data_IF_895805830457
#
_entry.id   IF_895805830457
#
_cell.length_a   1.000
_cell.length_b   1.000
_cell.length_c   1.000
_cell.angle_alpha   90.00
_cell.angle_beta   90.00
_cell.angle_gamma   90.00
#
_symmetry.space_group_name_H-M   'P 1'
#
loop_
_entity.id
_entity.type
_entity.pdbx_description
1 polymer ?
#
# COMPACT_ATOMS: atom_id res chain seq x y z
N UNK A 1 -0.23 -1.15 -32.05
CA UNK A 1 -0.83 -2.31 -32.97
C UNK A 1 0.24 -3.55 -33.25
N UNK A 2 1.22 -3.03 -34.42
CA UNK A 2 1.64 -4.20 -34.80
C UNK A 2 2.64 -4.94 -33.87
N UNK A 3 2.89 -3.87 -32.81
CA UNK A 3 3.63 -5.15 -31.58
C UNK A 3 2.66 -5.70 -30.98
N UNK A 4 1.54 -5.70 -30.77
CA UNK A 4 0.44 -6.80 -30.26
C UNK A 4 -0.15 -7.49 -31.30
N UNK A 5 0.17 -7.44 -32.66
CA UNK A 5 0.16 -8.41 -33.22
C UNK A 5 1.18 -9.59 -33.48
N UNK A 6 2.28 -8.95 -33.23
CA UNK A 6 3.66 -9.68 -33.31
C UNK A 6 3.92 -10.62 -32.24
N UNK A 7 3.13 -10.21 -30.75
CA UNK A 7 3.13 -11.04 -29.63
C UNK A 7 2.02 -12.00 -29.60
N UNK A 8 0.83 -11.29 -29.94
CA UNK A 8 -0.15 -12.54 -30.28
C UNK A 8 0.73 -13.75 -31.05
N UNK A 9 0.86 -13.32 -31.79
CA UNK A 9 1.66 -14.50 -32.98
C UNK A 9 2.62 -14.84 -32.05
N UNK A 10 3.66 -14.40 -31.58
CA UNK A 10 4.74 -15.48 -30.54
C UNK A 10 3.81 -16.50 -30.02
N UNK A 11 2.45 -16.29 -29.54
CA UNK A 11 1.36 -16.69 -28.52
C UNK A 11 1.09 -17.92 -28.85
N UNK A 12 0.77 -17.47 -30.25
CA UNK A 12 -0.39 -18.23 -31.09
C UNK A 12 0.50 -19.09 -31.95
N UNK A 13 1.77 -18.95 -32.34
CA UNK A 13 2.21 -19.63 -33.63
C UNK A 13 3.61 -20.47 -32.92
N UNK A 14 4.38 -19.48 -31.85
CA UNK A 14 5.98 -19.45 -31.46
C UNK A 14 6.70 -18.37 -32.11
N UNK A 15 8.10 -18.07 -31.29
CA UNK A 15 9.18 -17.05 -31.73
C UNK A 15 9.34 -17.38 -33.60
N UNK A 16 9.99 -18.84 -33.80
CA UNK A 16 10.72 -19.18 -35.30
C UNK A 16 9.58 -19.17 -36.07
N UNK A 17 8.11 -19.02 -35.95
CA UNK A 17 6.98 -19.04 -36.76
C UNK A 17 7.19 -18.16 -37.91
N UNK A 18 6.95 -18.16 -39.17
CA UNK A 18 7.66 -16.60 -40.19
C UNK A 18 6.77 -16.25 -40.15
N UNK A 19 5.37 -16.20 -39.81
CA UNK A 19 4.40 -15.12 -39.68
C UNK A 19 4.62 -14.20 -38.56
N UNK A 20 5.32 -14.71 -37.23
CA UNK A 20 5.44 -14.39 -36.16
C UNK A 20 6.90 -13.57 -36.69
N UNK A 21 8.31 -14.00 -37.40
CA UNK A 21 9.18 -13.37 -37.77
C UNK A 21 8.71 -11.69 -39.09
N UNK A 22 7.62 -12.30 -39.81
CA UNK A 22 7.16 -11.48 -41.06
C UNK A 22 6.88 -9.55 -39.93
N UNK A 23 6.07 -10.18 -38.92
CA UNK A 23 5.53 -9.11 -38.04
C UNK A 23 6.59 -8.56 -37.64
N UNK A 24 7.31 -8.97 -36.53
CA UNK A 24 8.20 -8.32 -36.24
C UNK A 24 9.22 -7.03 -37.18
N UNK A 25 9.32 -8.01 -38.38
CA UNK A 25 9.94 -7.13 -39.21
C UNK A 25 9.30 -5.90 -39.92
N UNK A 26 7.98 -5.87 -40.06
CA UNK A 26 6.67 -4.96 -40.21
C UNK A 26 6.73 -3.95 -39.34
N UNK A 27 6.55 -4.45 -38.16
CA UNK A 27 6.61 -3.61 -36.75
C UNK A 27 7.80 -2.71 -36.87
N UNK A 28 9.29 -2.63 -36.74
CA UNK A 28 10.56 -2.10 -36.77
C UNK A 28 9.93 -1.30 -38.44
N UNK A 29 9.80 -1.38 -39.45
CA UNK A 29 9.86 -0.81 -40.66
C UNK A 29 8.72 0.37 -39.88
N UNK A 30 7.43 -0.28 -39.38
CA UNK A 30 6.88 1.18 -39.17
C UNK A 30 7.04 1.97 -37.90
N UNK A 31 8.11 1.22 -36.70
CA UNK A 31 8.83 2.65 -36.52
C UNK A 31 9.39 3.62 -36.88
N UNK A 32 9.95 3.35 -37.89
CA UNK A 32 10.62 4.33 -38.70
C UNK A 32 9.89 4.83 -40.25
N UNK A 33 8.69 4.39 -40.37
CA UNK A 33 7.94 4.79 -41.00
C UNK A 33 7.53 6.48 -41.30
N UNK A 34 7.67 7.08 -40.28
CA UNK A 34 7.86 8.84 -40.11
C UNK A 34 9.08 9.06 -40.63
N UNK A 35 9.97 8.48 -40.71
CA UNK A 35 11.24 8.86 -41.86
C UNK A 35 11.86 8.74 -42.70
N UNK A 36 11.66 7.30 -43.20
CA UNK A 36 11.56 6.81 -44.65
C UNK A 36 10.35 7.41 -45.19
N UNK A 37 8.79 7.35 -44.91
CA UNK A 37 7.87 7.68 -45.72
C UNK A 37 7.14 6.41 -45.93
N UNK A 38 7.37 5.37 -45.46
CA UNK A 38 6.83 4.03 -45.84
C UNK A 38 5.61 3.66 -45.10
N UNK A 39 4.36 3.14 -45.83
CA UNK A 39 2.90 3.43 -45.68
C UNK A 39 2.95 1.88 -45.96
N UNK A 40 2.01 1.42 -45.24
CA UNK A 40 1.33 0.20 -44.80
C UNK A 40 0.38 -0.38 -45.62
N UNK A 41 0.61 -1.28 -46.73
CA UNK A 41 -0.44 -1.31 -47.58
C UNK A 41 -1.91 -1.62 -46.71
N UNK A 42 -3.10 -1.36 -46.87
CA UNK A 42 -4.37 -1.25 -46.74
C UNK A 42 -4.98 -2.62 -46.62
N UNK A 43 -4.62 -3.56 -47.73
CA UNK A 43 -5.07 -5.18 -47.90
C UNK A 43 -4.10 -6.05 -46.99
N UNK A 44 -2.91 -5.73 -46.87
CA UNK A 44 -2.02 -6.30 -45.78
C UNK A 44 -2.31 -6.35 -44.25
N UNK A 45 -2.81 -4.81 -44.16
CA UNK A 45 -3.12 -4.41 -42.67
C UNK A 45 -4.41 -5.99 -42.15
N UNK A 46 -5.51 -5.06 -43.41
CA UNK A 46 -7.22 -6.13 -43.09
C UNK A 46 -6.62 -7.62 -42.89
N UNK A 47 -6.13 -7.90 -43.53
CA UNK A 47 -5.43 -9.74 -42.96
C UNK A 47 -4.81 -10.12 -42.08
N UNK A 48 -3.39 -9.33 -41.56
CA UNK A 48 -2.68 -8.87 -40.34
C UNK A 48 -3.81 -8.87 -39.00
N UNK A 49 -4.71 -7.70 -39.42
CA UNK A 49 -5.98 -7.49 -38.31
C UNK A 49 -6.85 -8.96 -38.31
N UNK A 50 -7.19 -9.54 -39.20
CA UNK A 50 -8.27 -10.56 -38.76
C UNK A 50 -7.21 -11.46 -38.22
N UNK A 51 -6.05 -11.77 -38.62
CA UNK A 51 -5.64 -12.94 -38.03
C UNK A 51 -5.09 -12.81 -36.13
N UNK A 52 -4.82 -12.16 -36.16
CA UNK A 52 -3.58 -11.23 -35.40
C UNK A 52 -4.27 -10.91 -34.35
N UNK A 53 -5.50 -9.87 -34.43
CA UNK A 53 -6.31 -9.25 -33.64
C UNK A 53 -6.99 -9.94 -32.39
N UNK A 54 -6.39 -9.96 -31.35
CA UNK A 54 -6.91 -10.39 -30.49
C UNK A 54 -7.64 -9.54 -28.81
N UNK A 55 -9.01 -9.48 -28.71
CA UNK A 55 -9.50 -8.56 -27.68
C UNK A 55 -8.89 -8.36 -26.62
N UNK A 56 -8.97 -9.82 -25.94
CA UNK A 56 -8.45 -9.08 -24.57
C UNK A 56 -6.49 -9.40 -24.33
N UNK A 57 -6.34 -10.49 -25.04
CA UNK A 57 -4.43 -11.00 -25.50
C UNK A 57 -4.23 -12.32 -24.77
N UNK A 58 -2.53 -12.25 -24.29
CA UNK A 58 -2.12 -13.69 -23.06
C UNK A 58 -2.70 -13.06 -21.64
N UNK A 59 -2.74 -14.51 -21.35
CA UNK A 59 -3.01 -14.41 -20.06
C UNK A 59 -2.39 -13.51 -18.86
N UNK A 60 -1.47 -13.99 -18.78
CA UNK A 60 0.00 -13.04 -18.21
C UNK A 60 -0.12 -11.74 -17.87
N UNK A 61 -0.57 -10.83 -19.25
CA UNK A 61 -0.68 -9.38 -19.43
C UNK A 61 -1.70 -8.99 -18.13
N UNK A 62 -2.85 -9.57 -18.23
CA UNK A 62 -3.54 -9.53 -16.93
C UNK A 62 -3.19 -10.00 -15.49
N UNK A 63 -2.74 -11.05 -15.45
CA UNK A 63 -2.13 -11.58 -14.03
C UNK A 63 -1.02 -10.36 -13.83
N UNK A 64 -0.34 -9.79 -14.41
CA UNK A 64 0.66 -8.48 -14.55
C UNK A 64 0.18 -7.47 -14.35
N UNK A 65 -0.62 -7.36 -14.58
CA UNK A 65 -1.42 -5.65 -14.33
C UNK A 65 -2.36 -5.55 -12.89
N UNK A 66 -2.47 -6.77 -12.47
CA UNK A 66 -3.45 -6.91 -10.81
C UNK A 66 -2.29 -7.16 -10.09
N UNK A 67 -2.05 -5.35 -9.77
CA UNK A 67 -1.53 -5.75 -8.43
C UNK A 67 -2.72 -6.16 -7.14
N UNK A 68 -3.31 -5.91 -7.31
CA UNK A 68 -4.95 -6.62 -6.20
C UNK A 68 -4.93 -7.66 -7.01
N UNK A 69 -5.24 -9.04 -6.28
CA UNK A 69 -6.08 -10.47 -6.55
C UNK A 69 -7.38 -10.44 -7.08
N UNK A 70 -7.23 -9.77 -8.34
CA UNK A 70 -8.81 -9.67 -8.61
C UNK A 70 -8.37 -11.06 -9.66
N UNK A 71 -9.46 -12.04 -9.52
CA UNK A 71 -9.89 -13.69 -10.51
C UNK A 71 -9.32 -12.70 -12.77
N UNK A 72 -9.13 -13.77 -13.07
CA UNK A 72 -8.96 -13.41 -14.11
C UNK A 72 -11.02 -12.56 -14.49
N UNK A 73 -10.31 -11.66 -15.09
CA UNK A 73 -11.88 -11.20 -15.16
C UNK A 73 -13.00 -11.64 -16.57
N UNK A 74 -12.10 -12.18 -17.15
CA UNK A 74 -12.40 -13.78 -18.55
C UNK A 74 -12.40 -15.18 -18.09
N UNK A 75 -13.03 -16.17 -18.35
CA UNK A 75 -13.02 -17.47 -18.52
C UNK A 75 -11.76 -17.60 -19.02
N UNK A 76 -11.01 -18.88 -18.84
CA UNK A 76 -9.97 -19.01 -19.17
C UNK A 76 -9.39 -19.67 -20.91
N UNK A 77 -10.63 -19.97 -21.38
CA UNK A 77 -11.06 -20.26 -23.26
C UNK A 77 -10.89 -18.65 -23.28
N UNK A 78 -10.97 -17.87 -23.19
CA UNK A 78 -11.21 -16.76 -23.74
C UNK A 78 -10.01 -15.58 -24.19
N UNK A 79 -9.07 -16.22 -23.42
CA UNK A 79 -7.44 -15.65 -23.69
C UNK A 79 -6.75 -16.51 -24.95
N UNK A 80 -5.62 -15.76 -25.19
CA UNK A 80 -4.86 -16.29 -26.62
C UNK A 80 -4.25 -17.28 -25.91
N UNK A 81 -4.40 -18.43 -26.91
CA UNK A 81 -3.65 -19.13 -26.63
C UNK A 81 -2.52 -19.84 -27.60
N UNK A 82 -1.67 -20.89 -27.31
CA UNK A 82 -0.85 -21.42 -28.38
C UNK A 82 -1.82 -22.56 -29.44
N UNK A 83 -1.83 -22.03 -30.45
CA UNK A 83 -2.33 -23.35 -31.57
C UNK A 83 -1.38 -24.49 -31.35
N UNK A 84 -1.89 -25.68 -31.32
CA UNK A 84 -1.32 -27.11 -31.11
C UNK A 84 -1.87 -27.67 -32.09
N UNK A 85 -1.15 -27.36 -33.28
CA UNK A 85 -1.38 -28.25 -34.42
C UNK A 85 -1.56 -29.87 -34.18
N UNK A 86 -2.65 -30.19 -33.88
CA UNK A 86 -2.78 -31.77 -33.33
C UNK A 86 -1.94 -32.81 -34.77
N UNK A 87 -1.33 -32.39 -35.93
CA UNK A 87 -1.29 -33.68 -36.87
C UNK A 87 0.58 -34.07 -36.53
N UNK A 88 1.10 -33.50 -34.99
CA UNK A 88 2.58 -33.71 -35.28
C UNK A 88 2.22 -34.49 -33.55
N UNK A 89 2.27 -35.39 -33.74
CA UNK A 89 2.07 -36.55 -32.45
C UNK A 89 2.83 -36.76 -31.71
N UNK A 90 4.14 -37.06 -32.68
CA UNK A 90 5.04 -37.67 -32.15
C UNK A 90 6.52 -36.57 -31.24
N UNK A 91 6.15 -35.91 -30.85
CA UNK A 91 6.78 -34.66 -29.95
C UNK A 91 6.42 -34.92 -28.87
N UNK A 92 6.54 -35.92 -28.16
CA UNK A 92 6.47 -36.03 -26.60
C UNK A 92 6.81 -34.90 -25.65
N UNK A 93 8.14 -34.45 -26.00
CA UNK A 93 9.15 -33.31 -25.18
C UNK A 93 8.38 -31.83 -25.50
N UNK A 94 7.09 -31.49 -26.23
CA UNK A 94 6.60 -30.62 -26.45
C UNK A 94 5.25 -30.44 -24.83
N UNK A 95 4.68 -31.48 -25.26
CA UNK A 95 3.10 -31.68 -24.39
C UNK A 95 3.74 -31.87 -22.77
N UNK A 96 5.20 -31.82 -22.58
CA UNK A 96 5.83 -31.53 -20.95
C UNK A 96 5.64 -29.96 -20.53
N UNK A 97 5.88 -29.17 -21.85
CA UNK A 97 6.05 -27.70 -21.71
C UNK A 97 5.12 -27.20 -22.13
N UNK A 98 4.01 -26.83 -22.24
CA UNK A 98 2.97 -26.86 -23.05
C UNK A 98 2.63 -24.86 -22.43
N UNK A 99 3.37 -24.84 -21.51
CA UNK A 99 2.87 -23.48 -20.88
C UNK A 99 3.84 -22.53 -21.31
N UNK A 100 3.38 -21.07 -21.58
CA UNK A 100 4.23 -20.39 -22.50
C UNK A 100 5.43 -19.60 -21.32
N UNK A 101 6.48 -19.33 -21.72
CA UNK A 101 7.22 -18.33 -20.72
C UNK A 101 6.70 -17.88 -20.00
N UNK A 102 5.91 -16.44 -20.25
CA UNK A 102 5.88 -15.38 -19.71
C UNK A 102 4.95 -16.71 -18.52
N UNK A 103 3.49 -17.07 -18.70
CA UNK A 103 2.85 -17.15 -18.33
C UNK A 103 3.43 -18.52 -16.86
N UNK A 104 4.43 -18.90 -17.06
CA UNK A 104 4.95 -20.04 -16.08
C UNK A 104 5.97 -18.93 -15.37
N UNK A 105 6.77 -17.51 -15.53
CA UNK A 105 7.28 -16.79 -14.99
C UNK A 105 6.31 -15.99 -13.50
N UNK A 106 5.27 -15.67 -14.36
CA UNK A 106 4.20 -15.20 -13.24
C UNK A 106 3.50 -16.20 -12.22
N UNK A 107 3.62 -17.64 -12.98
CA UNK A 107 3.10 -17.98 -11.73
C UNK A 107 4.07 -18.68 -10.59
N UNK A 108 5.55 -18.51 -10.87
CA UNK A 108 6.87 -18.66 -10.31
C UNK A 108 6.56 -17.63 -8.93
N UNK A 109 6.54 -16.49 -10.08
CA UNK A 109 6.60 -15.02 -9.10
C UNK A 109 5.58 -14.85 -8.10
N UNK A 110 4.42 -15.45 -8.55
CA UNK A 110 3.35 -15.63 -7.19
C UNK A 110 3.51 -16.50 -6.19
N UNK A 111 4.07 -17.71 -6.58
CA UNK A 111 4.71 -18.46 -5.46
C UNK A 111 5.35 -18.16 -4.38
N UNK A 112 6.48 -17.35 -5.32
CA UNK A 112 8.12 -16.89 -3.94
C UNK A 112 6.68 -15.58 -3.59
N UNK A 113 6.24 -14.43 -4.28
CA UNK A 113 5.44 -13.87 -3.26
C UNK A 113 4.56 -13.71 -2.30
N UNK A 114 3.66 -15.09 -2.09
CA UNK A 114 3.52 -15.47 -1.35
C UNK A 114 3.64 -16.47 -0.35
N UNK A 115 5.36 -17.39 -0.85
CA UNK A 115 5.89 -17.76 0.45
C UNK A 115 6.67 -16.67 0.90
N UNK A 116 6.87 -15.51 0.44
CA UNK A 116 7.98 -14.52 1.16
C UNK A 116 6.50 -13.46 2.28
N UNK A 117 5.29 -13.17 1.57
CA UNK A 117 4.13 -12.59 2.59
C UNK A 117 4.20 -13.65 3.44
N UNK A 118 3.71 -15.00 3.65
CA UNK A 118 3.67 -16.10 4.92
C UNK A 118 5.03 -16.20 5.78
N UNK A 119 6.16 -15.92 5.26
CA UNK A 119 7.51 -15.36 6.07
C UNK A 119 7.72 -13.93 6.95
N UNK A 120 7.09 -13.05 6.57
CA UNK A 120 7.23 -11.80 6.66
C UNK A 120 5.93 -11.39 7.60
N UNK A 121 4.65 -12.12 7.59
CA UNK A 121 3.98 -12.50 9.08
C UNK A 121 4.36 -13.16 9.76
N UNK A 122 5.03 -14.35 9.50
CA UNK A 122 5.45 -15.15 10.56
C UNK A 122 6.29 -14.43 11.42
N UNK A 123 7.65 -13.51 10.94
CA UNK A 123 8.32 -12.55 11.23
C UNK A 123 7.62 -11.55 12.24
N UNK A 124 6.68 -11.05 11.80
CA UNK A 124 5.83 -9.80 12.43
C UNK A 124 5.01 -10.81 13.90
N UNK A 125 4.48 -11.65 13.36
CA UNK A 125 3.61 -12.13 14.45
C UNK A 125 4.40 -12.48 15.70
N UNK A 126 5.81 -12.21 16.20
CA UNK A 126 6.63 -12.38 17.10
C UNK A 126 7.05 -10.71 17.77
N UNK A 127 6.33 -9.95 17.37
CA UNK A 127 6.05 -8.49 17.66
C UNK A 127 4.78 -8.67 18.76
N UNK A 128 5.21 -8.12 19.94
CA UNK A 128 4.23 -7.88 21.64
C UNK A 128 3.14 -6.69 20.66
N UNK A 129 2.00 -7.11 20.80
CA UNK A 129 1.18 -6.35 20.51
C UNK A 129 0.17 -5.79 21.88
N UNK A 130 1.11 -5.80 23.10
CA UNK A 130 0.64 -5.09 24.33
C UNK A 130 0.18 -6.35 25.07
N UNK A 131 -0.46 -5.87 26.16
CA UNK A 131 -1.32 -6.72 27.14
C UNK A 131 -2.75 -5.57 27.54
N UNK A 132 -4.07 -5.72 27.28
CA UNK A 132 -4.92 -5.42 27.32
C UNK A 132 -4.95 -5.22 28.70
N UNK A 133 -5.02 -6.79 29.03
CA UNK A 133 -5.52 -7.11 30.95
C UNK A 133 -5.10 -6.44 31.89
N UNK A 134 -3.65 -5.51 31.45
CA UNK A 134 -2.74 -5.19 32.40
C UNK A 134 -2.55 -3.97 31.92
N UNK A 135 -3.17 -3.91 30.64
CA UNK A 135 -3.39 -2.25 30.46
C UNK A 135 -2.01 -1.50 30.13
N UNK A 136 -1.17 -2.39 29.81
CA UNK A 136 0.23 -1.95 28.92
C UNK A 136 0.41 -2.07 27.16
N UNK A 137 0.14 -0.99 27.27
CA UNK A 137 0.53 -0.75 25.36
C UNK A 137 1.47 -1.28 24.55
N UNK A 138 1.53 -1.59 23.72
CA UNK A 138 3.06 -2.32 23.02
C UNK A 138 4.30 -1.75 23.07
N UNK A 139 3.98 0.01 22.43
CA UNK A 139 5.06 0.99 23.46
C UNK A 139 4.94 1.48 23.96
N UNK A 140 5.52 1.68 25.60
CA UNK A 140 5.25 1.97 26.66
C UNK A 140 5.86 3.37 26.70
N UNK A 141 6.77 3.84 25.30
CA UNK A 141 7.30 5.13 25.89
C UNK A 141 6.05 6.22 25.00
N UNK A 142 5.33 5.50 24.01
CA UNK A 142 4.47 6.41 23.53
C UNK A 142 3.09 6.78 24.44
N UNK A 143 2.71 5.80 25.47
CA UNK A 143 2.12 6.02 26.25
C UNK A 143 1.86 6.58 27.54
N UNK A 144 3.46 6.57 27.81
CA UNK A 144 3.90 7.15 28.98
C UNK A 144 3.44 8.62 29.67
N UNK A 145 4.31 9.51 28.74
CA UNK A 145 3.08 11.25 28.61
C UNK A 145 1.73 11.07 29.08
N UNK A 146 1.12 10.31 29.18
CA UNK A 146 -1.06 10.29 29.64
C UNK A 146 -0.71 9.61 30.81
N UNK A 147 0.21 8.37 30.62
CA UNK A 147 0.22 7.70 32.00
C UNK A 147 0.55 8.69 33.11
N UNK A 148 1.51 8.73 33.12
CA UNK A 148 2.31 9.78 33.99
C UNK A 148 1.50 11.20 34.31
N UNK A 149 1.07 11.68 33.72
CA UNK A 149 -0.21 12.98 33.59
C UNK A 149 -1.44 12.34 34.53
N UNK A 150 -1.75 11.01 34.43
CA UNK A 150 -3.06 10.91 34.77
C UNK A 150 -2.71 10.60 36.38
N UNK A 151 -1.27 9.35 36.34
CA UNK A 151 -0.75 9.59 37.99
C UNK A 151 -0.42 10.91 39.19
N UNK A 152 0.31 12.01 38.65
CA UNK A 152 0.12 13.19 38.74
C UNK A 152 -0.95 13.62 38.98
N UNK A 153 -1.95 13.97 38.16
CA UNK A 153 -3.62 14.49 38.79
C UNK A 153 -4.17 13.49 39.63
N UNK A 154 -3.65 12.15 40.17
CA UNK A 154 -4.27 11.76 40.81
C UNK A 154 -3.32 11.87 42.35
N UNK A 155 -2.13 12.01 43.07
CA UNK A 155 -1.45 11.90 43.34
C UNK A 155 -0.61 13.66 43.99
N UNK A 156 -0.60 14.18 43.10
CA UNK A 156 0.27 15.31 43.35
C UNK A 156 -0.85 16.79 43.32
N UNK A 157 -1.25 16.70 41.72
CA UNK A 157 -1.85 18.35 41.50
C UNK A 157 -3.86 17.60 40.99
N UNK A 158 -4.15 17.56 41.71
CA UNK A 158 -5.81 16.85 40.80
C UNK A 158 -6.52 17.70 40.51
N UNK A 159 -5.86 19.46 41.20
CA UNK A 159 -6.67 20.93 39.56
C UNK A 159 -6.25 20.54 38.09
N UNK A 160 -5.42 19.47 37.37
CA UNK A 160 -4.80 18.82 36.31
C UNK A 160 -6.12 18.12 35.61
N UNK A 161 -6.58 17.06 36.46
CA UNK A 161 -7.55 16.19 36.05
C UNK A 161 -8.56 16.43 34.87
N UNK A 162 -9.38 18.29 35.63
CA UNK A 162 -10.22 18.67 34.45
C UNK A 162 -9.37 18.92 33.15
N UNK A 163 -8.20 19.47 32.89
CA UNK A 163 -7.30 19.92 31.76
C UNK A 163 -7.62 18.15 31.13
N UNK A 164 -6.85 17.40 32.08
CA UNK A 164 -6.55 16.07 30.91
C UNK A 164 -8.10 15.30 30.64
N UNK A 165 -9.27 15.96 31.21
CA UNK A 165 -10.62 15.53 30.66
C UNK A 165 -11.00 16.06 29.47
N UNK A 166 -10.56 17.43 29.13
CA UNK A 166 -10.82 18.20 28.20
C UNK A 166 -9.98 18.47 27.39
N UNK A 167 -8.97 17.44 27.21
CA UNK A 167 -7.73 16.66 26.30
C UNK A 167 -8.60 15.06 25.54
N UNK A 168 -8.87 14.10 26.60
CA UNK A 168 -9.53 13.14 25.86
C UNK A 168 -10.66 13.79 25.94
N UNK A 169 -11.79 14.56 25.81
CA UNK A 169 -12.80 14.47 25.16
C UNK A 169 -12.88 15.03 23.61
N UNK A 170 -11.74 15.88 23.62
CA UNK A 170 -11.10 16.59 22.28
C UNK A 170 -11.23 15.37 21.62
N UNK A 171 -10.07 14.51 21.41
CA UNK A 171 -9.57 13.10 21.30
C UNK A 171 -10.68 12.30 21.07
N UNK A 172 -11.15 11.56 21.82
CA UNK A 172 -12.48 11.22 21.85
C UNK A 172 -13.54 11.59 20.96
N UNK A 173 -13.79 12.93 20.45
CA UNK A 173 -14.44 13.67 19.45
C UNK A 173 -13.97 13.38 18.08
N UNK A 174 -12.68 13.47 17.86
CA UNK A 174 -12.04 13.70 16.61
C UNK A 174 -12.03 12.41 16.32
N UNK A 175 -11.63 11.53 17.25
CA UNK A 175 -11.56 9.61 16.76
C UNK A 175 -13.05 9.13 16.33
N UNK A 176 -13.98 9.77 17.41
CA UNK A 176 -15.73 9.61 16.43
C UNK A 176 -16.02 9.85 14.90
N UNK A 177 -15.48 11.24 15.14
CA UNK A 177 -15.82 11.93 14.06
C UNK A 177 -15.11 11.13 12.25
N UNK A 178 -14.08 10.07 12.75
CA UNK A 178 -13.04 9.94 12.00
C UNK A 178 -14.13 8.47 10.76
N UNK A 179 -14.74 9.19 9.92
CA UNK A 179 -14.78 8.72 8.85
C UNK A 179 -13.94 8.21 7.85
N UNK A 180 -14.05 6.47 7.98
CA UNK A 180 -13.33 5.33 7.13
C UNK A 180 -12.85 6.23 6.09
N UNK A 181 -11.27 6.67 5.74
CA UNK A 181 -10.74 7.04 4.66
C UNK A 181 -11.15 6.05 3.66
N UNK A 182 -11.88 6.45 2.97
CA UNK A 182 -12.57 4.86 1.49
C UNK A 182 -10.67 5.10 0.54
N UNK A 183 -10.59 4.31 0.65
CA UNK A 183 -9.59 4.13 -0.63
C UNK A 183 -9.68 4.06 -2.12
N UNK A 184 -10.84 3.93 -2.38
CA UNK A 184 -11.46 3.75 -3.89
C UNK A 184 -11.82 5.28 -4.25
N UNK A 185 -11.79 6.23 -3.00
CA UNK A 185 -11.89 7.71 -3.73
C UNK A 185 -10.19 8.56 -3.96
N UNK A 186 -10.18 9.16 -5.05
CA UNK A 186 -9.00 9.45 -5.66
C UNK A 186 -8.04 10.35 -4.82
N UNK A 187 -6.54 10.29 -4.93
CA UNK A 187 -5.73 10.36 -4.00
C UNK A 187 -5.95 11.74 -3.52
N UNK A 188 -6.14 12.88 -4.52
CA UNK A 188 -6.47 14.53 -3.55
C UNK A 188 -7.72 14.15 -2.59
N UNK A 189 -8.81 13.68 -3.49
CA UNK A 189 -9.82 13.95 -1.89
C UNK A 189 -9.67 12.82 -0.78
N UNK A 190 -8.83 11.49 -0.84
CA UNK A 190 -8.36 11.33 0.52
C UNK A 190 -7.09 11.99 1.20
N UNK A 191 -6.44 12.71 0.66
CA UNK A 191 -5.31 13.71 1.14
C UNK A 191 -6.19 14.64 2.20
N UNK A 192 -6.92 15.42 1.71
CA UNK A 192 -8.15 16.47 1.99
C UNK A 192 -8.93 16.11 2.59
N UNK A 193 -9.13 14.89 2.84
CA UNK A 193 -9.92 14.42 4.39
C UNK A 193 -8.91 14.26 5.34
N UNK A 194 -7.84 14.11 5.20
CA UNK A 194 -6.47 13.18 6.34
C UNK A 194 -6.39 15.27 6.74
N UNK A 195 -6.32 15.87 5.77
CA UNK A 195 -5.53 16.92 6.09
C UNK A 195 -6.25 17.86 7.05
N UNK A 196 -7.70 17.39 6.72
CA UNK A 196 -9.22 18.43 7.89
C UNK A 196 -8.76 17.62 8.57
N UNK A 197 -8.59 16.35 9.27
CA UNK A 197 -9.02 15.91 10.19
C UNK A 197 -7.91 15.67 10.93
N UNK A 198 -6.43 16.71 10.63
CA UNK A 198 -5.25 16.41 11.13
C UNK A 198 -5.24 18.02 11.83
N UNK A 199 -6.14 18.77 10.58
CA UNK A 199 -6.23 20.32 11.18
C UNK A 199 -7.08 20.24 12.43
N UNK A 200 -8.27 19.61 12.23
CA UNK A 200 -9.02 19.85 13.31
C UNK A 200 -8.43 19.14 14.61
N UNK A 201 -7.93 17.77 15.00
CA UNK A 201 -7.07 17.39 15.63
C UNK A 201 -6.39 18.43 16.60
N UNK A 202 -5.28 19.37 15.55
CA UNK A 202 -4.63 20.08 16.02
C UNK A 202 -5.36 21.22 16.44
N UNK A 203 -6.35 21.37 16.22
CA UNK A 203 -7.22 22.98 16.69
C UNK A 203 -7.46 23.21 18.00
N UNK A 204 -7.44 21.79 18.48
CA UNK A 204 -7.50 22.45 20.64
C UNK A 204 -6.93 20.43 20.77
N UNK A 205 -7.55 20.71 22.64
CA UNK A 205 -8.19 21.92 23.02
C UNK A 205 -7.10 22.80 23.44
N UNK A 206 -7.93 24.17 22.96
CA UNK A 206 -7.38 25.64 23.32
C UNK A 206 -6.92 25.35 24.99
N UNK A 207 -5.68 26.30 24.63
CA UNK A 207 -4.89 26.79 26.06
C UNK A 207 -6.05 27.69 27.06
N UNK A 208 -6.65 28.58 26.22
CA UNK A 208 -7.87 29.14 27.70
C UNK A 208 -8.90 28.21 28.18
N UNK A 209 -8.86 27.36 28.10
CA UNK A 209 -9.95 26.39 28.38
C UNK A 209 -8.94 25.04 29.18
N UNK A 210 -7.63 25.66 29.31
CA UNK A 210 -6.77 24.85 30.52
C UNK A 210 -6.52 25.67 31.83
N UNK A 211 -6.89 24.82 33.25
CA UNK A 211 -6.37 25.20 34.19
C UNK A 211 -4.80 25.26 34.56
N UNK A 212 -3.99 24.45 34.22
CA UNK A 212 -3.28 24.01 34.85
C UNK A 212 -1.92 23.79 33.48
N UNK A 213 -2.41 23.47 32.44
CA UNK A 213 -1.36 23.47 31.55
C UNK A 213 -1.61 24.57 30.95
N UNK A 214 -0.18 25.24 30.60
CA UNK A 214 0.03 26.15 29.95
C UNK A 214 0.73 26.42 28.91
N UNK A 215 1.19 25.68 28.27
CA UNK A 215 1.96 25.41 26.86
C UNK A 215 1.13 24.40 26.17
N UNK A 216 1.00 24.89 24.57
CA UNK A 216 0.61 24.36 23.54
C UNK A 216 1.13 22.90 23.28
N UNK A 217 2.85 23.13 23.72
CA UNK A 217 3.14 21.65 23.52
C UNK A 217 3.06 20.63 23.94
N UNK A 218 2.68 20.76 25.28
CA UNK A 218 2.15 19.95 26.77
C UNK A 218 1.01 19.38 26.15
N UNK A 219 -0.35 20.44 25.72
CA UNK A 219 -1.43 19.55 25.06
C UNK A 219 -1.21 18.87 24.06
N UNK A 220 -0.18 18.99 22.94
CA UNK A 220 -0.44 18.63 22.06
C UNK A 220 0.18 16.92 22.26
N UNK A 221 1.23 17.16 22.52
CA UNK A 221 1.74 15.87 23.62
C UNK A 221 1.33 15.22 24.38
N UNK A 222 0.27 15.17 25.30
CA UNK A 222 -0.66 14.78 25.97
C UNK A 222 -1.93 14.20 25.05
N UNK A 223 -2.21 14.77 23.83
CA UNK A 223 -2.96 14.51 22.73
C UNK A 223 -2.91 13.58 22.51
N UNK A 224 -1.77 13.61 21.68
CA UNK A 224 -1.10 12.34 20.85
C UNK A 224 -0.96 11.03 21.66
N UNK A 225 0.01 11.41 23.03
CA UNK A 225 -0.23 10.26 23.33
C UNK A 225 -1.29 9.37 24.09
N UNK A 226 -2.75 9.82 24.55
CA UNK A 226 -3.70 9.77 24.55
C UNK A 226 -4.26 9.22 23.51
N UNK A 227 -4.31 9.66 22.44
CA UNK A 227 -4.73 9.43 21.34
C UNK A 227 -4.29 7.77 20.82
N UNK A 228 -3.28 7.84 20.80
CA UNK A 228 -1.82 6.42 20.97
C UNK A 228 -2.80 5.17 21.69
N UNK A 229 -3.17 5.88 22.68
CA UNK A 229 -3.89 5.11 23.65
C UNK A 229 -4.80 3.74 23.77
N UNK A 230 -6.24 5.13 23.24
CA UNK A 230 -7.53 5.34 23.10
C UNK A 230 -7.66 4.48 22.11
N UNK A 231 -6.70 4.74 20.61
CA UNK A 231 -6.95 3.70 19.70
C UNK A 231 -6.68 2.12 20.22
N UNK A 232 -5.59 1.80 20.71
CA UNK A 232 -5.01 0.63 21.37
C UNK A 232 -6.22 0.33 21.69
N UNK A 233 -7.16 1.08 22.51
CA UNK A 233 -8.03 0.14 23.90
C UNK A 233 -9.12 -0.02 22.93
N UNK A 234 -9.84 0.57 22.06
CA UNK A 234 -10.88 0.98 21.40
C UNK A 234 -11.04 -0.58 20.68
N UNK A 235 -9.98 -0.84 19.63
CA UNK A 235 -9.62 -1.83 18.68
C UNK A 235 -9.12 -2.83 18.97
N UNK A 236 -8.79 -3.31 20.62
CA UNK A 236 -8.34 -4.25 21.51
C UNK A 236 -8.80 -4.70 21.78
N UNK A 237 -10.14 -4.13 22.14
CA UNK A 237 -11.83 -4.45 22.59
C UNK A 237 -12.92 -5.34 21.12
N UNK A 238 -12.68 -4.60 20.03
CA UNK A 238 -13.26 -4.98 19.23
C UNK A 238 -13.13 -6.10 18.09
N UNK A 239 -12.14 -6.48 17.97
CA UNK A 239 -11.67 -7.73 17.60
C UNK A 239 -11.21 -8.59 18.20
N UNK A 240 -12.40 -9.91 17.72
CA UNK A 240 -12.16 -11.21 17.55
C UNK A 240 -10.67 -11.79 16.87
N UNK A 241 -9.78 -10.80 16.23
CA UNK A 241 -8.88 -11.00 15.52
C UNK A 241 -7.78 -10.32 15.96
N UNK A 242 -6.60 -11.82 16.75
CA UNK A 242 -5.64 -11.46 17.05
C UNK A 242 -4.45 -10.72 16.18
N UNK A 243 -4.42 -9.70 15.80
CA UNK A 243 -3.57 -9.05 14.74
C UNK A 243 -3.62 -7.32 14.61
N UNK A 244 -4.81 -6.95 14.56
CA UNK A 244 -4.80 -5.38 14.13
C UNK A 244 -5.38 -4.33 15.55
N UNK A 245 -4.50 -4.45 16.52
CA UNK A 245 -5.03 -3.95 17.90
C UNK A 245 -5.10 -1.93 17.72
N UNK A 246 -4.87 -1.36 16.34
CA UNK A 246 -4.98 -0.21 16.13
C UNK A 246 -5.42 -0.14 14.60
N UNK A 247 -6.34 1.10 14.21
CA UNK A 247 -6.34 1.97 13.32
C UNK A 247 -4.64 2.80 12.71
N UNK A 248 -4.98 3.41 11.71
CA UNK A 248 -4.57 4.63 11.58
C UNK A 248 -4.18 5.73 12.37
N UNK A 249 -5.80 6.25 12.69
CA UNK A 249 -5.53 7.28 13.64
C UNK A 249 -4.64 8.04 14.23
N UNK A 250 -4.03 7.25 15.08
CA UNK A 250 -2.67 8.09 15.65
C UNK A 250 -1.87 8.53 15.16
N UNK A 251 -1.51 7.72 14.40
CA UNK A 251 -0.47 7.98 13.13
C UNK A 251 -0.96 9.01 12.03
N UNK A 252 -2.25 9.30 11.84
CA UNK A 252 -2.62 10.46 10.74
C UNK A 252 -2.62 11.41 11.56
N UNK A 253 -2.86 11.96 12.48
CA UNK A 253 -2.98 12.96 13.29
C UNK A 253 -2.35 13.45 13.84
N UNK A 254 -1.58 12.54 15.07
CA UNK A 254 -0.30 13.16 15.93
C UNK A 254 1.14 12.40 15.37
N UNK A 255 1.42 12.16 13.88
CA UNK A 255 2.68 11.43 14.05
C UNK A 255 3.70 11.87 14.12
N UNK A 256 4.00 13.40 14.23
CA UNK A 256 5.01 14.04 14.24
C UNK A 256 5.21 14.52 16.08
N UNK A 257 4.28 14.64 16.59
CA UNK A 257 4.23 14.42 18.04
C UNK A 257 4.75 12.95 19.11
N UNK A 258 3.99 11.91 18.03
CA UNK A 258 4.53 10.52 18.93
C UNK A 258 6.13 10.48 18.42
N UNK A 259 6.36 10.36 17.07
CA UNK A 259 8.09 10.28 16.85
C UNK A 259 8.94 11.32 17.81
N UNK A 260 8.43 12.60 18.36
CA UNK A 260 8.97 13.14 18.97
C UNK A 260 9.05 12.60 20.48
N UNK A 261 7.92 11.16 20.72
CA UNK A 261 7.47 11.44 22.50
C UNK A 261 8.59 10.13 22.15
N UNK A 262 8.69 9.31 20.76
CA UNK A 262 9.67 7.87 20.88
C UNK A 262 11.49 8.44 21.09
N UNK A 263 11.36 9.58 20.15
CA UNK A 263 12.61 10.10 20.05
C UNK A 263 13.59 10.31 21.61
N UNK A 264 13.30 11.27 22.56
CA UNK A 264 13.22 11.56 23.97
C UNK A 264 13.57 10.29 24.66
N UNK A 265 12.48 9.20 24.51
CA UNK A 265 11.86 8.42 24.76
C UNK A 265 13.93 7.55 25.36
N UNK A 266 14.21 7.09 23.68
CA UNK A 266 15.06 6.42 23.37
C UNK A 266 16.79 7.12 23.37
N UNK A 267 16.44 8.49 23.62
CA UNK A 267 17.85 8.72 23.88
C UNK A 267 17.95 10.60 23.13
N UNK A 268 19.89 10.80 23.23
CA UNK A 268 19.43 12.17 22.51
C UNK A 268 19.25 12.57 21.05
N UNK A 269 18.32 13.07 21.14
CA UNK A 269 17.73 13.81 19.81
C UNK A 269 17.88 15.38 19.18
N UNK A 270 18.04 16.05 17.92
CA UNK A 270 18.05 16.76 17.59
C UNK A 270 16.34 17.41 16.72
N UNK A 271 16.33 18.25 16.91
CA UNK A 271 15.22 18.89 15.80
C UNK A 271 15.93 19.72 14.95
N UNK A 272 15.18 19.72 13.56
CA UNK A 272 15.94 20.02 12.81
C UNK A 272 14.79 20.67 11.94
N UNK A 273 15.57 22.12 11.18
CA UNK A 273 13.93 22.35 10.22
C UNK A 273 13.90 21.75 8.72
N UNK A 274 12.65 21.68 8.65
CA UNK A 274 12.31 21.06 7.14
C UNK A 274 13.41 21.47 5.98
N UNK A 275 14.10 22.19 5.82
CA UNK A 275 14.70 22.60 5.12
C UNK A 275 16.18 21.60 5.33
N UNK A 276 16.98 21.78 6.19
CA UNK A 276 17.78 20.80 7.01
C UNK A 276 17.71 19.32 6.73
N UNK A 277 16.12 19.16 7.28
CA UNK A 277 15.63 17.23 7.04
C UNK A 277 16.12 16.99 5.87
N UNK A 278 15.43 17.49 4.86
CA UNK A 278 15.47 17.39 3.16
C UNK A 278 17.08 17.10 2.75
N UNK A 279 17.86 17.54 3.15
CA UNK A 279 19.39 17.22 2.48
C UNK A 279 20.22 16.29 3.46
N UNK A 280 19.45 15.40 4.40
CA UNK A 280 19.51 13.95 4.94
C UNK A 280 19.68 13.07 4.19
N UNK A 281 21.20 12.36 3.61
CA UNK A 281 21.02 11.57 2.88
C UNK A 281 21.39 10.27 4.65
N UNK A 282 20.85 8.76 4.18
CA UNK A 282 21.12 7.68 5.13
C UNK A 282 22.87 7.53 4.34
N UNK A 283 23.46 7.46 5.61
CA UNK A 283 24.92 7.17 5.41
C UNK A 283 24.52 5.48 4.31
N UNK A 284 25.60 5.13 3.48
CA UNK A 284 25.41 4.00 3.04
C UNK A 284 26.81 3.16 4.45
N UNK A 285 25.76 2.11 4.99
CA UNK A 285 26.44 1.15 6.04
C UNK A 285 26.83 0.29 5.28
#
# INVERSE_FOLDING_TARGET
>A
MYSTFHENAIIKCGYANPRTVRLAHVFNILMDAAKTGYKLNKAAWKDDRATHHHKIGPLYRELAKTRRRTKAAHPATDYLHRVIDDANEDSMFFRKHRTEVMEYLVKVAEKEYDSLCVKMDAKFKALSLGNIQQNIPPDMDLARPWYDAEARAETVQPALAPDLRAIAAHVNRVYEEQTHVDTDRRIEERQDQLRAMSKDFASGPSLQRMKVIFDEAQIRRLAASYAYVHDWKTRSRSSNHVGDGWSRFPWNVAFRELCQIKAVAVGPSKTVTTTFYEHFKLAKV
#
